data_IF_038079185892
#
_entry.id   IF_038079185892
#
_cell.length_a   1.000
_cell.length_b   1.000
_cell.length_c   1.000
_cell.angle_alpha   90.00
_cell.angle_beta   90.00
_cell.angle_gamma   90.00
#
_symmetry.space_group_name_H-M   'P 1'
#
loop_
_entity.id
_entity.type
_entity.pdbx_description
1 polymer ?
#
# COMPACT_ATOMS: atom_id res chain seq x y z
N UNK A 1 -0.33 16.39 -2.27
CA UNK A 1 -1.66 17.28 -2.31
C UNK A 1 -2.66 16.36 -2.90
N UNK A 2 -2.53 16.43 -4.43
CA UNK A 2 -3.79 16.03 -4.97
C UNK A 2 -4.57 14.40 -4.51
N UNK A 3 -3.59 13.61 -3.52
CA UNK A 3 -4.44 12.65 -3.16
C UNK A 3 -5.27 13.17 -1.35
N UNK A 4 -4.91 13.97 -1.17
CA UNK A 4 -5.20 14.63 0.56
C UNK A 4 -6.25 14.40 0.27
N UNK A 5 -7.23 15.17 -0.28
CA UNK A 5 -9.06 15.20 -0.40
C UNK A 5 -9.44 13.87 -0.46
N UNK A 6 -8.69 12.70 -0.77
CA UNK A 6 -9.22 11.47 -1.72
C UNK A 6 -9.42 10.47 -0.21
N UNK A 7 -7.64 10.70 0.27
CA UNK A 7 -7.33 9.88 1.60
C UNK A 7 -8.31 10.60 2.65
N UNK A 8 -8.93 11.87 2.69
CA UNK A 8 -9.50 12.66 3.73
C UNK A 8 -10.73 12.15 3.70
N UNK A 9 -11.31 11.65 2.37
CA UNK A 9 -12.76 11.12 2.11
C UNK A 9 -12.84 9.96 2.73
N UNK A 10 -12.10 9.20 2.16
CA UNK A 10 -11.55 7.75 2.67
C UNK A 10 -11.49 7.49 4.22
N UNK A 11 -10.80 8.31 4.83
CA UNK A 11 -10.39 8.18 6.34
C UNK A 11 -11.71 8.54 7.07
N UNK A 12 -12.21 9.39 6.83
CA UNK A 12 -13.67 9.92 7.09
C UNK A 12 -14.67 8.66 7.26
N UNK A 13 -14.63 7.80 6.26
CA UNK A 13 -15.92 6.76 5.90
C UNK A 13 -15.31 5.82 6.82
N UNK A 14 -13.97 5.54 6.84
CA UNK A 14 -13.29 4.85 7.43
C UNK A 14 -14.16 4.46 9.11
N UNK A 15 -13.74 5.80 9.85
CA UNK A 15 -14.62 5.92 11.14
C UNK A 15 -15.58 6.27 11.31
N UNK A 16 -16.27 7.09 10.26
CA UNK A 16 -17.76 6.24 10.15
C UNK A 16 -18.41 5.27 10.52
N UNK A 17 -17.78 4.38 9.50
CA UNK A 17 -18.22 3.38 9.16
C UNK A 17 -17.69 1.95 10.73
N UNK A 18 -16.51 2.58 11.44
CA UNK A 18 -16.12 1.68 12.72
C UNK A 18 -17.26 2.72 13.73
N UNK A 19 -17.39 3.91 14.11
CA UNK A 19 -17.20 3.97 15.51
C UNK A 19 -19.01 4.34 15.52
N UNK A 20 -19.86 4.09 14.59
CA UNK A 20 -21.02 4.71 13.83
C UNK A 20 -21.34 5.99 13.91
N UNK A 21 -20.20 7.27 14.37
CA UNK A 21 -20.50 8.35 14.07
C UNK A 21 -21.22 8.82 13.03
N UNK A 22 -22.36 9.85 13.13
CA UNK A 22 -22.80 10.82 11.50
C UNK A 22 -21.74 11.40 11.06
N UNK A 23 -22.48 12.48 9.86
CA UNK A 23 -20.71 13.12 9.53
C UNK A 23 -20.93 14.01 10.50
N UNK A 24 -21.99 15.06 11.00
CA UNK A 24 -21.82 15.78 12.37
C UNK A 24 -21.04 15.63 13.34
N UNK A 25 -20.90 14.15 13.59
CA UNK A 25 -19.53 13.63 14.75
C UNK A 25 -18.29 13.54 14.10
N UNK A 26 -17.89 14.04 12.97
CA UNK A 26 -16.16 14.04 12.32
C UNK A 26 -16.14 15.34 12.43
N UNK A 27 -14.89 15.44 12.46
CA UNK A 27 -14.53 16.70 12.47
C UNK A 27 -13.04 16.39 11.80
N UNK A 28 -12.15 17.50 10.98
CA UNK A 28 -10.31 16.94 10.74
C UNK A 28 -9.87 18.68 10.82
N UNK A 29 -9.11 18.37 10.83
CA UNK A 29 -7.78 19.72 10.61
C UNK A 29 -5.94 19.08 10.16
N UNK A 30 -5.85 19.88 8.80
CA UNK A 30 -4.65 20.43 8.49
C UNK A 30 -3.50 19.74 9.73
N UNK A 31 -2.50 18.93 10.10
CA UNK A 31 -1.73 19.28 11.13
C UNK A 31 -0.10 20.18 9.82
N UNK A 32 -0.25 19.89 9.02
CA UNK A 32 1.28 20.22 7.66
C UNK A 32 1.00 20.45 6.93
N UNK A 33 0.24 21.50 6.00
CA UNK A 33 0.11 21.71 4.41
C UNK A 33 0.56 21.50 3.64
N UNK A 34 2.02 21.51 4.20
CA UNK A 34 3.66 21.32 2.73
C UNK A 34 3.65 19.40 2.90
N UNK A 35 3.13 18.79 3.57
CA UNK A 35 3.43 17.00 3.85
C UNK A 35 1.93 16.11 3.91
N UNK A 36 1.07 17.56 3.89
CA UNK A 36 -0.26 16.89 3.57
C UNK A 36 -0.53 16.20 4.73
N UNK A 37 -0.25 16.45 5.95
CA UNK A 37 -0.55 15.57 7.31
C UNK A 37 -1.48 16.28 7.40
N UNK A 38 -2.85 15.27 8.28
CA UNK A 38 -3.83 15.53 8.52
C UNK A 38 -5.11 14.49 9.58
N UNK A 39 -5.30 15.18 10.79
CA UNK A 39 -6.16 14.39 11.59
C UNK A 39 -7.70 14.95 11.31
N UNK A 40 -8.21 13.26 11.27
CA UNK A 40 -9.71 13.09 11.43
C UNK A 40 -10.11 12.28 12.85
N UNK A 41 -11.30 13.11 13.53
CA UNK A 41 -11.84 12.72 14.67
C UNK A 41 -13.12 12.51 14.44
N UNK A 42 -13.66 11.20 15.19
CA UNK A 42 -14.91 10.99 15.16
C UNK A 42 -15.22 10.63 16.36
N UNK A 43 -16.55 11.18 16.63
CA UNK A 43 -17.47 10.98 17.94
C UNK A 43 -18.24 9.91 17.73
N UNK A 44 -18.16 8.77 19.00
CA UNK A 44 -18.82 8.00 18.63
C UNK A 44 -20.08 7.91 19.74
N UNK A 45 -20.82 7.43 20.10
CA UNK A 45 -21.95 7.12 20.98
C UNK A 45 -21.50 7.45 22.22
N UNK A 46 -19.98 6.49 22.15
CA UNK A 46 -20.06 6.66 23.95
C UNK A 46 -18.25 7.46 23.86
N UNK A 47 -17.29 7.99 24.84
CA UNK A 47 -16.41 8.29 24.65
C UNK A 47 -15.15 6.88 24.57
N UNK A 48 -15.41 6.31 24.48
CA UNK A 48 -14.76 4.98 24.38
C UNK A 48 -14.71 4.35 23.29
N UNK A 49 -16.16 5.03 22.40
CA UNK A 49 -16.09 4.89 20.85
C UNK A 49 -15.23 5.94 19.89
N UNK A 50 -15.00 7.29 20.89
CA UNK A 50 -13.76 7.91 19.68
C UNK A 50 -12.71 7.63 18.79
N UNK A 51 -12.62 7.94 18.25
CA UNK A 51 -11.40 7.19 17.11
C UNK A 51 -10.82 8.59 16.84
N UNK A 52 -9.99 8.57 16.27
CA UNK A 52 -8.87 9.52 15.67
C UNK A 52 -7.83 8.60 14.27
N UNK A 53 -7.74 9.70 12.92
CA UNK A 53 -6.82 9.34 12.15
C UNK A 53 -5.92 9.99 11.59
N UNK A 54 -4.31 9.90 11.90
CA UNK A 54 -3.91 10.25 11.08
C UNK A 54 -3.38 10.39 9.61
N UNK A 55 -3.30 11.23 8.75
CA UNK A 55 -3.40 10.64 7.31
C UNK A 55 -1.98 11.61 6.79
N UNK A 56 -0.83 10.22 6.36
CA UNK A 56 0.00 11.16 5.97
C UNK A 56 1.12 11.78 6.30
N UNK A 57 0.96 10.69 7.76
CA UNK A 57 2.24 11.07 9.29
C UNK A 57 3.79 11.05 8.24
N UNK A 58 4.72 11.86 8.67
CA UNK A 58 6.44 11.53 8.26
C UNK A 58 6.91 11.48 9.42
N UNK A 59 8.12 10.96 9.17
CA UNK A 59 9.46 11.07 9.85
C UNK A 59 9.47 12.31 10.78
N UNK A 60 8.95 13.31 10.43
CA UNK A 60 8.92 14.83 10.72
C UNK A 60 8.13 15.40 11.57
N UNK A 61 7.07 14.53 11.35
CA UNK A 61 5.66 14.74 12.31
C UNK A 61 5.35 13.18 13.77
N UNK A 62 6.31 12.74 13.85
CA UNK A 62 6.73 12.25 15.27
C UNK A 62 6.51 12.31 16.24
N UNK A 63 6.63 13.28 16.74
CA UNK A 63 6.33 14.40 17.68
C UNK A 63 4.86 14.36 18.19
N UNK A 64 4.23 15.01 16.92
CA UNK A 64 2.90 15.36 17.26
C UNK A 64 2.21 13.83 16.96
N UNK A 65 2.32 12.80 16.27
CA UNK A 65 1.84 12.00 16.15
C UNK A 65 2.39 10.84 17.69
N UNK A 66 3.16 11.22 18.85
CA UNK A 66 3.11 10.72 19.97
C UNK A 66 2.24 11.55 21.07
N UNK A 67 1.85 13.26 20.95
CA UNK A 67 1.11 13.68 21.39
C UNK A 67 -0.40 12.84 21.07
N UNK A 68 -1.10 12.71 19.50
CA UNK A 68 -2.28 12.35 19.15
C UNK A 68 -2.51 10.93 20.05
N UNK A 69 -1.40 10.45 20.01
CA UNK A 69 -1.72 8.68 20.77
C UNK A 69 -1.63 8.94 22.11
N UNK A 70 -1.38 9.94 22.89
CA UNK A 70 -1.25 10.19 24.01
C UNK A 70 -2.84 10.40 24.51
N UNK A 71 -3.46 11.42 23.83
CA UNK A 71 -4.25 12.26 23.38
C UNK A 71 -5.54 10.82 23.07
N UNK A 72 -5.42 9.78 22.50
CA UNK A 72 -6.00 8.99 21.73
C UNK A 72 -6.55 8.26 23.39
N UNK A 73 -5.44 8.20 24.77
CA UNK A 73 -5.56 7.42 25.65
C UNK A 73 -6.04 5.65 25.65
N UNK A 74 -6.12 5.27 24.85
CA UNK A 74 -6.11 3.81 24.32
C UNK A 74 -7.14 3.59 23.73
N UNK A 75 -8.01 4.76 22.92
CA UNK A 75 -9.09 4.61 22.03
C UNK A 75 -8.01 4.12 20.44
N UNK A 76 -9.29 4.04 19.93
CA UNK A 76 -8.82 3.40 18.20
C UNK A 76 -8.10 5.12 17.73
N UNK A 77 -6.53 4.51 17.30
CA UNK A 77 -6.20 5.55 16.25
C UNK A 77 -5.54 4.83 15.25
N UNK A 78 -5.81 5.37 13.92
CA UNK A 78 -5.24 4.59 12.91
C UNK A 78 -4.60 5.82 12.38
N UNK A 79 -3.30 5.26 11.56
CA UNK A 79 -2.49 5.85 10.57
C UNK A 79 -2.72 5.42 9.23
N UNK A 80 -2.94 6.44 8.21
CA UNK A 80 -3.59 6.30 7.31
C UNK A 80 -2.41 6.63 6.15
N UNK A 81 -2.28 6.23 5.22
CA UNK A 81 -0.93 5.94 4.13
C UNK A 81 0.64 6.58 5.03
N UNK A 82 0.91 6.34 5.52
CA UNK A 82 2.35 7.09 6.35
C UNK A 82 3.13 6.47 5.71
N UNK A 83 4.08 7.51 5.43
CA UNK A 83 5.20 7.73 4.78
C UNK A 83 6.13 7.13 5.08
N UNK A 84 6.57 6.64 6.19
CA UNK A 84 7.31 5.83 7.22
C UNK A 84 6.91 4.45 7.00
N UNK A 85 7.57 3.73 6.72
CA UNK A 85 6.95 2.40 6.46
C UNK A 85 8.18 0.94 7.23
N UNK A 86 9.40 1.57 7.15
CA UNK A 86 10.69 0.69 7.74
C UNK A 86 11.47 1.59 8.54
N UNK A 87 11.92 1.27 9.86
CA UNK A 87 13.16 1.95 10.77
C UNK A 87 14.50 2.98 9.43
N UNK A 88 14.38 2.35 8.26
CA UNK A 88 15.65 2.95 7.79
C UNK A 88 15.17 4.60 6.81
N UNK A 89 13.74 4.32 6.95
CA UNK A 89 12.87 5.90 6.71
C UNK A 89 13.48 7.05 7.51
N UNK A 90 13.84 6.86 8.52
CA UNK A 90 14.08 7.61 9.68
C UNK A 90 16.34 7.39 9.56
N UNK A 91 16.22 8.94 9.90
CA UNK A 91 17.34 9.21 10.08
C UNK A 91 18.30 8.62 11.05
N UNK A 92 19.05 8.57 11.39
CA UNK A 92 20.05 7.30 12.79
C UNK A 92 19.57 7.87 13.89
N UNK A 93 19.64 8.99 14.85
CA UNK A 93 18.91 9.98 15.33
C UNK A 93 17.63 9.51 15.88
N UNK A 94 16.87 9.77 14.42
CA UNK A 94 15.47 9.23 14.79
C UNK A 94 15.07 7.65 15.56
N UNK A 95 15.55 6.93 14.76
CA UNK A 95 15.29 5.65 14.81
C UNK A 95 14.54 5.18 16.46
N UNK A 96 15.58 5.26 17.30
CA UNK A 96 15.07 4.63 18.53
C UNK A 96 13.97 5.26 18.79
N UNK A 97 13.20 6.37 18.91
CA UNK A 97 12.04 6.75 18.92
C UNK A 97 11.37 6.43 18.21
N UNK A 98 11.49 6.08 16.56
CA UNK A 98 10.76 5.63 15.82
C UNK A 98 10.23 3.98 16.22
N UNK A 99 11.41 3.87 17.00
CA UNK A 99 11.04 2.08 17.50
C UNK A 99 9.90 1.98 18.59
N UNK A 100 10.38 3.06 19.26
CA UNK A 100 9.17 3.23 20.84
C UNK A 100 8.06 3.50 20.41
N UNK A 101 7.57 4.28 19.89
CA UNK A 101 6.26 5.68 19.44
C UNK A 101 5.43 4.94 18.40
N UNK A 102 6.57 3.89 17.60
CA UNK A 102 5.56 3.50 16.06
C UNK A 102 5.45 1.77 16.38
N UNK A 103 6.96 1.46 16.03
CA UNK A 103 7.09 -0.24 15.67
C UNK A 103 6.95 -1.25 16.53
N UNK A 104 6.72 -0.81 17.99
CA UNK A 104 6.99 -1.35 18.75
C UNK A 104 5.63 -1.52 19.75
N UNK A 105 4.64 -0.60 19.13
CA UNK A 105 4.02 0.31 19.89
C UNK A 105 2.63 -0.42 19.69
N UNK A 106 2.57 -1.47 19.03
CA UNK A 106 1.48 -2.55 18.66
C UNK A 106 0.48 -2.25 17.44
N UNK A 107 0.94 -1.06 16.73
CA UNK A 107 -0.06 -0.85 15.97
C UNK A 107 -0.26 -2.22 14.63
N UNK A 108 -1.33 -2.63 14.28
CA UNK A 108 -1.66 -3.69 13.35
C UNK A 108 -1.70 -3.22 11.80
N UNK A 109 -1.43 -3.94 11.59
CA UNK A 109 -1.82 -3.60 9.97
C UNK A 109 -3.21 -3.98 9.86
N UNK A 110 -3.90 -2.85 9.10
CA UNK A 110 -5.42 -3.34 8.69
C UNK A 110 -5.23 -3.77 7.12
N UNK A 111 -4.71 -2.63 6.29
CA UNK A 111 -4.99 -3.23 4.88
C UNK A 111 -3.49 -2.29 4.52
N UNK A 112 -2.81 -3.13 3.12
CA UNK A 112 -1.81 -2.98 2.62
C UNK A 112 -1.81 -3.12 1.09
N UNK A 113 -1.87 -2.32 -0.01
CA UNK A 113 -1.74 -2.60 -1.28
C UNK A 113 0.00 -1.96 -1.69
N UNK A 114 0.66 -3.10 -1.99
CA UNK A 114 1.86 -2.55 -2.78
C UNK A 114 1.86 -3.04 -4.26
N UNK A 115 2.69 -2.12 -4.71
CA UNK A 115 3.20 -2.71 -6.38
C UNK A 115 4.65 -2.30 -6.78
N UNK A 116 5.20 -3.28 -7.02
CA UNK A 116 6.86 -3.07 -7.63
C UNK A 116 7.11 -4.35 -7.91
N UNK A 117 8.13 -3.79 -9.15
CA UNK A 117 8.59 -5.03 -9.84
C UNK A 117 9.67 -6.10 -9.23
N UNK A 118 9.28 -7.35 -9.80
CA UNK A 118 10.20 -8.58 -9.50
C UNK A 118 10.17 -9.10 -10.98
N UNK A 119 11.71 -9.84 -10.74
CA UNK A 119 12.45 -10.56 -11.55
C UNK A 119 11.60 -9.66 -13.17
N UNK A 120 11.48 -8.57 -13.04
CA UNK A 120 10.91 -7.55 -14.48
C UNK A 120 9.37 -7.38 -14.79
N UNK A 121 8.75 -8.47 -13.82
CA UNK A 121 7.23 -8.90 -13.60
C UNK A 121 6.74 -7.81 -12.65
N UNK A 122 5.36 -7.22 -12.82
CA UNK A 122 4.31 -6.36 -12.40
C UNK A 122 3.96 -7.32 -11.30
N UNK A 123 4.44 -7.12 -10.12
CA UNK A 123 4.15 -7.96 -8.48
C UNK A 123 3.05 -6.82 -7.49
N UNK A 124 2.09 -7.69 -7.38
CA UNK A 124 0.66 -7.05 -6.35
C UNK A 124 0.71 -7.50 -4.86
N UNK A 125 1.24 -7.26 -4.17
CA UNK A 125 0.57 -7.23 -2.84
C UNK A 125 -0.26 -7.11 -2.02
N UNK A 126 -1.48 -8.01 -1.48
CA UNK A 126 -2.49 -7.69 -0.56
C UNK A 126 -2.31 -8.01 0.86
N UNK A 127 -1.93 -7.02 1.97
CA UNK A 127 -2.53 -7.18 3.05
C UNK A 127 -3.55 -6.99 3.99
N UNK A 128 -4.39 -8.12 4.50
CA UNK A 128 -5.53 -7.75 5.14
C UNK A 128 -5.40 -8.10 6.38
N UNK A 129 -6.00 -7.32 7.36
CA UNK A 129 -6.63 -8.12 9.35
C UNK A 129 -7.47 -8.86 9.22
N UNK A 130 -6.25 -9.76 9.64
CA UNK A 130 -7.41 -11.53 10.30
C UNK A 130 -7.47 -12.16 9.35
N UNK A 131 -6.86 -11.68 7.49
CA UNK A 131 -7.08 -12.87 6.16
C UNK A 131 -5.67 -13.35 6.06
N UNK A 132 -4.32 -11.83 6.35
CA UNK A 132 -3.24 -12.56 6.27
C UNK A 132 -2.71 -11.74 4.41
N UNK A 133 -1.65 -12.37 3.67
CA UNK A 133 -1.07 -11.86 2.65
C UNK A 133 -1.45 -12.78 1.84
N UNK A 134 -1.97 -11.90 0.43
CA UNK A 134 -1.69 -11.84 -0.80
C UNK A 134 -0.90 -11.73 -1.83
N UNK A 135 -0.30 -12.63 -2.49
CA UNK A 135 0.95 -12.47 -3.31
C UNK A 135 0.10 -12.44 -5.14
N UNK A 136 0.14 -11.22 -5.96
CA UNK A 136 -0.69 -11.99 -7.67
C UNK A 136 0.79 -11.48 -8.18
N UNK A 137 0.58 -11.83 -9.62
CA UNK A 137 1.61 -11.32 -10.51
C UNK A 137 1.10 -11.03 -11.48
N UNK A 138 1.16 -9.64 -12.54
CA UNK A 138 1.06 -9.46 -14.17
C UNK A 138 2.17 -10.02 -15.08
N UNK A 139 1.77 -10.94 -15.49
CA UNK A 139 2.91 -11.29 -16.65
C UNK A 139 2.92 -10.60 -18.15
N UNK A 140 2.17 -9.72 -18.02
CA UNK A 140 2.18 -9.08 -19.79
C UNK A 140 1.36 -7.75 -19.63
N UNK A 141 1.30 -6.68 -20.03
CA UNK A 141 1.39 -5.21 -20.30
C UNK A 141 -0.03 -5.75 -20.90
N UNK A 142 -0.62 -6.63 -21.64
CA UNK A 142 -1.89 -6.68 -21.93
C UNK A 142 -3.11 -8.10 -21.04
N UNK A 143 -2.64 -8.19 -20.20
CA UNK A 143 -3.57 -8.88 -19.55
C UNK A 143 -3.65 -7.96 -17.91
N UNK A 144 -5.11 -7.64 -17.73
CA UNK A 144 -5.99 -7.13 -17.01
C UNK A 144 -6.00 -7.81 -15.47
N UNK A 145 -5.52 -9.33 -15.23
CA UNK A 145 -6.03 -10.76 -14.60
C UNK A 145 -4.57 -10.53 -13.81
N UNK A 146 -4.18 -10.46 -12.66
CA UNK A 146 -3.10 -11.12 -11.86
C UNK A 146 -3.20 -12.53 -11.49
N UNK A 147 -2.04 -13.01 -12.02
CA UNK A 147 -2.26 -14.54 -11.57
C UNK A 147 -1.71 -14.73 -10.09
N UNK A 148 -2.50 -15.67 -8.99
CA UNK A 148 -1.95 -15.77 -8.33
C UNK A 148 -0.44 -16.26 -7.74
N UNK A 149 0.12 -16.00 -6.64
CA UNK A 149 1.44 -16.46 -6.20
C UNK A 149 1.26 -17.71 -5.94
N UNK A 150 0.20 -17.84 -5.43
CA UNK A 150 0.18 -19.13 -3.92
C UNK A 150 -1.43 -19.02 -3.82
N UNK A 151 -1.84 -20.15 -3.14
CA UNK A 151 -3.44 -20.82 -2.51
C UNK A 151 -3.74 -20.03 -1.43
N UNK A 152 -4.64 -19.41 -1.00
CA UNK A 152 -5.24 -18.80 0.61
C UNK A 152 -4.39 -17.68 0.62
N UNK A 153 -3.81 -17.34 1.91
CA UNK A 153 -3.27 -16.31 2.73
C UNK A 153 -2.10 -16.50 3.27
N UNK A 154 -0.85 -15.90 3.32
CA UNK A 154 0.20 -16.14 4.06
C UNK A 154 -0.06 -15.37 5.28
N UNK A 155 0.87 -15.92 6.74
CA UNK A 155 0.58 -15.21 7.76
C UNK A 155 1.15 -13.46 7.59
N UNK A 156 2.24 -13.85 6.91
CA UNK A 156 3.51 -12.42 6.36
C UNK A 156 3.67 -12.14 5.33
N UNK A 157 4.14 -11.01 5.40
CA UNK A 157 4.49 -10.27 4.20
C UNK A 157 5.48 -10.83 3.24
N UNK A 158 5.30 -11.62 1.96
CA UNK A 158 6.70 -12.11 1.58
C UNK A 158 7.48 -11.71 1.26
N UNK A 159 8.57 -12.21 0.84
CA UNK A 159 9.56 -11.28 0.95
C UNK A 159 10.21 -11.71 -0.78
N UNK A 160 11.23 -10.47 -1.07
CA UNK A 160 11.84 -10.37 -2.47
C UNK A 160 11.91 -12.03 -2.94
N UNK A 161 12.93 -12.36 -2.41
CA UNK A 161 13.24 -14.07 -2.42
C UNK A 161 11.85 -15.18 -2.56
N UNK A 162 11.33 -14.53 -1.91
CA UNK A 162 9.99 -15.92 -2.06
C UNK A 162 9.43 -15.26 -3.45
N UNK A 163 8.94 -14.16 -3.55
CA UNK A 163 8.53 -14.16 -4.83
C UNK A 163 9.51 -13.92 -6.10
N UNK A 164 10.53 -14.00 -5.80
CA UNK A 164 10.89 -14.73 -7.01
C UNK A 164 11.13 -16.22 -7.34
N UNK A 165 10.92 -17.30 -6.34
CA UNK A 165 11.50 -18.67 -5.97
C UNK A 165 9.82 -18.66 -6.73
N UNK A 166 8.88 -18.09 -6.32
CA UNK A 166 7.42 -18.44 -6.75
C UNK A 166 6.74 -18.02 -8.18
N UNK A 167 7.58 -16.80 -8.95
CA UNK A 167 7.73 -16.59 -9.98
C UNK A 167 8.25 -17.36 -10.88
N UNK A 168 9.40 -18.12 -10.54
CA UNK A 168 11.02 -19.03 -11.08
C UNK A 168 9.85 -20.21 -11.54
N UNK A 169 9.15 -20.82 -10.43
CA UNK A 169 8.37 -22.28 -10.33
C UNK A 169 7.32 -22.16 -12.01
N UNK A 170 6.13 -21.22 -11.79
CA UNK A 170 5.37 -21.15 -12.36
C UNK A 170 5.70 -20.47 -13.82
N UNK A 171 6.59 -20.08 -14.01
CA UNK A 171 6.81 -18.57 -15.18
C UNK A 171 8.47 -18.90 -15.33
N UNK A 172 9.07 -19.58 -15.43
CA UNK A 172 10.92 -20.30 -15.40
C UNK A 172 11.19 -18.91 -16.51
N UNK A 173 10.38 -18.94 -18.03
CA UNK A 173 11.32 -17.78 -18.71
C UNK A 173 11.17 -16.22 -18.13
N UNK A 174 11.91 -16.15 -18.25
CA UNK A 174 11.91 -14.03 -17.75
C UNK A 174 11.41 -13.50 -18.89
N UNK A 175 10.71 -11.88 -18.29
CA UNK A 175 10.37 -11.23 -19.03
C UNK A 175 10.97 -11.52 -20.44
N UNK A 176 12.32 -10.89 -20.46
CA UNK A 176 13.07 -10.42 -21.44
C UNK A 176 12.73 -11.99 -22.69
N UNK A 177 13.06 -12.66 -22.43
CA UNK A 177 13.44 -14.01 -22.90
C UNK A 177 11.87 -14.77 -23.56
N UNK A 178 11.03 -14.41 -23.17
CA UNK A 178 9.32 -14.19 -23.46
C UNK A 178 9.22 -13.38 -24.69
N UNK A 179 9.64 -12.31 -24.77
CA UNK A 179 9.65 -11.40 -25.48
C UNK A 179 10.15 -11.42 -26.33
N UNK A 180 11.56 -11.94 -26.73
CA UNK A 180 12.19 -12.00 -27.72
C UNK A 180 11.73 -13.43 -28.52
N UNK A 181 11.31 -14.36 -27.65
CA UNK A 181 10.26 -15.09 -28.27
C UNK A 181 9.39 -14.48 -29.43
N UNK A 182 8.38 -13.85 -28.66
CA UNK A 182 7.30 -13.01 -29.26
C UNK A 182 7.84 -12.20 -31.05
N UNK A 183 9.07 -11.73 -30.70
CA UNK A 183 9.90 -11.10 -31.73
C UNK A 183 10.48 -12.35 -32.81
N UNK A 184 10.62 -13.57 -32.27
CA UNK A 184 11.28 -14.18 -33.27
C UNK A 184 10.11 -15.10 -33.96
N UNK A 185 8.61 -15.08 -33.26
CA UNK A 185 7.55 -15.57 -33.79
C UNK A 185 6.73 -14.76 -34.70
N UNK A 186 6.59 -13.61 -34.35
CA UNK A 186 5.94 -11.97 -35.46
C UNK A 186 6.78 -11.55 -35.77
N UNK A 187 7.79 -11.77 -36.19
CA UNK A 187 9.32 -10.94 -36.77
C UNK A 187 9.40 -9.33 -35.79
N UNK A 188 10.25 -8.69 -36.46
CA UNK A 188 10.56 -6.97 -36.16
C UNK A 188 8.96 -6.71 -36.33
N UNK A 189 8.66 -5.27 -35.04
CA UNK A 189 7.61 -4.53 -35.54
C UNK A 189 7.49 -3.79 -36.73
N UNK A 190 8.37 -3.50 -37.12
CA UNK A 190 9.07 -2.96 -38.76
C UNK A 190 8.56 -3.28 -39.83
N UNK A 191 8.57 -5.00 -40.00
CA UNK A 191 8.26 -5.95 -40.71
C UNK A 191 7.56 -6.45 -41.03
N UNK A 192 6.23 -6.58 -39.61
CA UNK A 192 4.68 -6.69 -39.69
C UNK A 192 3.99 -5.87 -40.30
N UNK A 193 4.00 -5.64 -41.86
CA UNK A 193 3.32 -4.60 -42.69
C UNK A 193 3.44 -4.78 -44.32
N UNK A 194 4.85 -5.84 -44.58
CA UNK A 194 5.28 -5.57 -46.27
C UNK A 194 4.90 -7.04 -47.11
N UNK A 195 3.21 -7.57 -46.11
CA UNK A 195 2.98 -8.71 -46.91
C UNK A 195 1.57 -8.44 -47.53
N UNK A 196 1.49 -7.50 -47.69
CA UNK A 196 0.04 -6.84 -48.41
C UNK A 196 0.35 -5.76 -49.37
N UNK A 197 1.30 -6.08 -50.13
CA UNK A 197 2.31 -5.22 -51.39
C UNK A 197 2.58 -5.66 -52.47
N UNK A 198 2.22 -6.79 -52.67
CA UNK A 198 2.68 -7.06 -54.55
C UNK A 198 1.48 -8.11 -55.05
N UNK A 199 0.31 -7.76 -55.68
CA UNK A 199 -0.20 -7.87 -56.58
C UNK A 199 0.13 -6.96 -58.07
N UNK A 200 1.21 -7.32 -59.06
CA UNK A 200 1.29 -6.27 -60.30
C UNK A 200 0.06 -7.56 -60.81
#
# INVERSE_FOLDING_TARGET
>A
KQQFPIALGLGREILMGITGASERGISDQVLDAQDACGLILAQGATPAQDAACVLFAGCDQMDELEKVDRMAAGRLLCLLNPQFQRLEDFSLWQRSKAKASWLNKGYELAYAFEEFACRGEDVKLVGEYGLGWRAFVLLDDKSSEGVPLHEGCLPERPDYKWLEAQINERHPQPRWARMLGEVDEKGLRFMRGLEDGTET
#
